data_IF_209578340206
#
_entry.id   IF_209578340206
#
_cell.length_a   1.000
_cell.length_b   1.000
_cell.length_c   1.000
_cell.angle_alpha   90.00
_cell.angle_beta   90.00
_cell.angle_gamma   90.00
#
_symmetry.space_group_name_H-M   'P 1'
#
loop_
_entity.id
_entity.type
_entity.pdbx_description
1 polymer ?
#
# COMPACT_ATOMS: atom_id res chain seq x y z
N UNK A 1 -9.56 7.36 -4.52
CA UNK A 1 -9.13 6.02 -3.76
C UNK A 1 -9.37 4.76 -4.75
N UNK A 2 -8.28 4.27 -4.63
CA UNK A 2 -7.99 3.08 -5.19
C UNK A 2 -7.62 1.50 -4.30
N UNK A 3 -8.03 0.67 -4.55
CA UNK A 3 -7.37 -0.70 -3.92
C UNK A 3 -6.87 -1.54 -4.97
N UNK A 4 -5.86 -2.56 -4.63
CA UNK A 4 -5.63 -3.95 -5.28
C UNK A 4 -6.57 -5.06 -4.74
N UNK A 5 -7.04 -5.94 -5.70
CA UNK A 5 -7.87 -6.75 -5.67
C UNK A 5 -7.57 -8.35 -5.95
N UNK A 6 -7.46 -9.39 -5.37
CA UNK A 6 -7.33 -10.49 -5.91
C UNK A 6 -8.46 -11.47 -6.33
N UNK A 7 -10.27 -10.70 -5.85
CA UNK A 7 -11.49 -10.97 -6.62
C UNK A 7 -11.32 -12.32 -7.65
N UNK A 8 -10.58 -11.77 -8.80
CA UNK A 8 -9.97 -12.96 -9.99
C UNK A 8 -8.75 -13.73 -9.81
N UNK A 9 -9.19 -14.67 -9.44
CA UNK A 9 -8.18 -15.82 -9.18
C UNK A 9 -6.65 -15.71 -10.22
N UNK A 10 -5.47 -15.37 -9.42
CA UNK A 10 -4.04 -15.14 -10.31
C UNK A 10 -4.14 -13.80 -10.72
N UNK A 11 -4.41 -12.71 -10.44
CA UNK A 11 -4.78 -11.36 -10.91
C UNK A 11 -4.62 -10.46 -9.47
N UNK A 12 -3.99 -9.71 -9.54
CA UNK A 12 -3.74 -8.34 -8.39
C UNK A 12 -4.56 -7.53 -9.34
N UNK A 13 -5.66 -7.06 -9.17
CA UNK A 13 -6.20 -5.96 -10.08
C UNK A 13 -6.39 -4.71 -9.72
N UNK A 14 -6.91 -3.36 -10.44
CA UNK A 14 -7.07 -2.38 -9.53
C UNK A 14 -8.43 -2.40 -9.63
N UNK A 15 -8.95 -1.67 -8.00
CA UNK A 15 -10.12 -1.57 -7.77
C UNK A 15 -10.33 -0.19 -7.62
N UNK A 16 -11.74 0.64 -8.33
CA UNK A 16 -12.16 2.07 -7.72
C UNK A 16 -13.04 1.87 -6.70
N UNK A 17 -12.89 2.84 -5.40
CA UNK A 17 -12.98 2.81 -4.15
C UNK A 17 -14.29 4.05 -4.01
N UNK A 18 -14.72 4.21 -2.41
CA UNK A 18 -15.39 4.94 -2.15
C UNK A 18 -15.19 6.72 -2.32
N UNK A 19 -14.23 6.70 -2.17
CA UNK A 19 -13.49 7.91 -2.39
C UNK A 19 -13.40 8.62 -1.49
N UNK A 20 -13.42 8.42 -0.06
CA UNK A 20 -12.97 8.75 1.08
C UNK A 20 -11.75 9.68 1.23
N UNK A 21 -10.55 8.70 0.95
CA UNK A 21 -8.88 9.00 0.63
C UNK A 21 -8.55 9.15 -0.61
N UNK A 22 -7.55 9.88 -0.73
CA UNK A 22 -6.61 9.84 -1.80
C UNK A 22 -6.02 9.04 -2.40
N UNK A 23 -5.35 8.58 -3.56
CA UNK A 23 -4.28 7.70 -3.80
C UNK A 23 -4.67 6.33 -3.75
N UNK A 24 -3.95 5.04 -3.58
CA UNK A 24 -4.37 3.93 -3.83
C UNK A 24 -3.87 3.27 -2.77
N UNK A 25 -4.36 1.98 -1.99
CA UNK A 25 -3.82 1.33 -0.76
C UNK A 25 -3.83 0.00 -1.48
N UNK A 26 -1.94 -0.70 -0.98
CA UNK A 26 -2.42 -2.25 -1.29
C UNK A 26 -1.99 -2.90 0.44
N UNK A 27 -2.87 -3.80 0.66
CA UNK A 27 -2.61 -4.23 2.09
C UNK A 27 -1.45 -5.41 1.57
N UNK A 28 -1.65 -6.21 2.52
CA UNK A 28 -0.35 -7.41 2.57
C UNK A 28 0.84 -7.74 1.76
N UNK A 29 1.39 -6.31 1.93
CA UNK A 29 3.07 -5.77 1.22
C UNK A 29 3.70 -6.70 1.53
N UNK A 30 4.16 -7.31 2.67
CA UNK A 30 4.96 -8.31 2.63
C UNK A 30 4.78 -9.05 2.64
N UNK A 31 3.27 -9.79 1.86
CA UNK A 31 2.94 -11.26 1.85
C UNK A 31 3.85 -12.31 1.25
N UNK A 32 3.11 -13.47 1.98
CA UNK A 32 3.66 -14.79 1.06
C UNK A 32 2.87 -15.75 0.43
N UNK A 33 3.53 -16.35 -0.70
CA UNK A 33 2.78 -17.46 -1.61
C UNK A 33 2.16 -16.36 -2.73
N UNK A 34 0.46 -15.98 -2.77
CA UNK A 34 0.02 -15.70 -3.61
C UNK A 34 -0.23 -14.01 -3.18
N UNK A 35 -0.51 -13.89 -1.97
CA UNK A 35 0.22 -12.32 -1.58
C UNK A 35 1.43 -11.39 -2.07
N UNK A 36 2.76 -12.44 -2.29
CA UNK A 36 4.06 -11.99 -2.90
C UNK A 36 4.43 -11.01 -4.08
N UNK A 37 2.82 -11.60 -5.07
CA UNK A 37 2.37 -10.49 -6.02
C UNK A 37 2.00 -9.15 -6.07
N UNK A 38 1.32 -8.90 -5.28
CA UNK A 38 0.93 -7.47 -4.23
C UNK A 38 1.82 -6.69 -4.80
N UNK A 39 3.09 -6.66 -4.48
CA UNK A 39 3.90 -5.91 -4.15
C UNK A 39 4.41 -5.31 -5.91
N UNK A 40 5.19 -7.05 -6.79
CA UNK A 40 4.66 -6.51 -7.96
C UNK A 40 4.09 -6.01 -9.05
N UNK A 41 2.91 -6.57 -8.64
CA UNK A 41 1.60 -5.56 -9.48
C UNK A 41 1.56 -4.53 -8.97
N UNK A 42 1.36 -4.14 -7.67
CA UNK A 42 1.51 -2.67 -7.52
C UNK A 42 2.05 -1.56 -8.18
N UNK A 43 3.31 -2.22 -7.97
CA UNK A 43 4.45 -1.61 -8.82
C UNK A 43 3.91 -1.19 -10.62
N UNK A 44 3.78 -2.42 -11.46
CA UNK A 44 2.93 -2.20 -12.19
C UNK A 44 2.12 -1.56 -12.70
N UNK A 45 0.99 -1.22 -11.78
CA UNK A 45 -0.06 -0.64 -11.96
C UNK A 45 0.18 0.80 -11.70
N UNK A 46 0.96 1.40 -10.71
CA UNK A 46 1.40 2.79 -10.43
C UNK A 46 2.67 3.02 -11.77
N UNK A 47 3.20 2.06 -12.24
CA UNK A 47 4.08 2.20 -13.76
C UNK A 47 3.40 2.67 -14.81
N UNK A 48 2.28 1.76 -14.80
CA UNK A 48 1.74 1.98 -16.36
C UNK A 48 0.49 3.32 -15.98
N UNK A 49 0.37 3.69 -14.93
CA UNK A 49 -0.39 5.23 -15.03
C UNK A 49 -2.17 4.39 -14.44
N UNK A 50 -2.24 3.06 -14.55
CA UNK A 50 -3.51 2.72 -13.81
C UNK A 50 -4.31 2.87 -12.80
N UNK A 51 -3.27 3.48 -11.90
CA UNK A 51 -3.32 3.85 -10.54
C UNK A 51 -2.55 4.28 -9.98
N UNK A 52 -3.08 6.02 -8.98
CA UNK A 52 -2.29 6.69 -8.63
C UNK A 52 -1.06 6.14 -7.49
N UNK A 53 -0.04 6.94 -7.18
CA UNK A 53 0.77 6.78 -5.98
C UNK A 53 -0.19 6.76 -4.73
N UNK A 54 0.65 5.83 -3.18
CA UNK A 54 -0.29 5.75 -2.59
C UNK A 54 0.57 4.98 -1.41
N UNK A 55 0.06 4.86 -0.75
CA UNK A 55 0.35 3.36 0.62
C UNK A 55 0.22 1.75 0.31
N UNK A 56 1.22 0.92 0.55
CA UNK A 56 1.39 0.45 0.93
C UNK A 56 1.66 0.15 2.27
N UNK A 57 1.05 -1.24 3.06
CA UNK A 57 0.43 -1.77 4.14
C UNK A 57 1.46 -2.97 4.51
N UNK A 58 2.40 -3.23 5.55
CA UNK A 58 2.92 -4.59 5.59
C UNK A 58 1.66 -5.96 6.16
N UNK A 59 1.52 -6.77 6.53
CA UNK A 59 0.53 -7.33 7.60
C UNK A 59 0.88 -7.10 8.73
N UNK A 60 -0.39 -6.33 9.25
CA UNK A 60 -0.04 -6.18 10.85
C UNK A 60 0.22 -4.37 10.97
N UNK A 61 0.59 -4.00 9.75
CA UNK A 61 0.50 -2.53 9.82
C UNK A 61 -0.93 -1.18 9.15
N UNK A 62 -1.00 -0.22 9.89
CA UNK A 62 -2.20 0.46 9.66
C UNK A 62 -2.09 1.72 9.55
N UNK A 63 -2.83 2.49 8.38
CA UNK A 63 -2.61 3.92 8.32
C UNK A 63 -4.08 4.49 9.00
N UNK A 64 -3.68 5.48 10.17
CA UNK A 64 -4.50 5.87 11.09
C UNK A 64 -4.33 7.52 9.96
N UNK A 65 -6.40 7.77 9.40
CA UNK A 65 -6.23 9.22 9.04
C UNK A 65 -7.57 9.50 9.78
N UNK A 66 -7.24 10.72 9.98
CA UNK A 66 -8.42 11.98 10.77
C UNK A 66 -8.62 12.68 9.81
N UNK A 67 -10.12 13.06 9.50
CA UNK A 67 -10.83 14.07 8.03
C UNK A 67 -10.29 13.74 7.04
N UNK A 68 -9.79 12.86 6.33
CA UNK A 68 -8.59 12.68 4.75
C UNK A 68 -7.71 12.61 5.38
N UNK A 69 -6.41 13.52 6.63
CA UNK A 69 -5.35 13.30 6.59
C UNK A 69 -4.58 12.43 7.47
N UNK A 70 -3.48 11.77 7.14
CA UNK A 70 -2.78 10.59 7.37
C UNK A 70 -1.89 11.23 8.79
N UNK A 71 -2.37 10.92 9.53
CA UNK A 71 -1.67 11.55 11.12
C UNK A 71 -0.64 10.51 11.45
N UNK A 72 -0.53 9.20 10.89
CA UNK A 72 0.44 8.09 11.58
C UNK A 72 -0.30 6.89 11.65
N UNK A 73 0.90 6.23 10.59
CA UNK A 73 1.10 5.04 10.62
C UNK A 73 1.37 4.03 11.61
N UNK A 74 0.95 2.81 11.98
CA UNK A 74 1.02 1.77 13.36
C UNK A 74 1.42 0.43 13.21
N UNK A 75 1.76 -0.49 13.86
CA UNK A 75 2.25 -1.36 13.74
C UNK A 75 1.98 -2.22 15.12
N UNK A 76 0.97 -3.84 14.79
CA UNK A 76 0.95 -4.71 15.49
C UNK A 76 1.92 -5.52 15.86
N UNK A 77 2.85 -5.86 15.00
CA UNK A 77 3.79 -6.72 14.42
C UNK A 77 5.26 -6.01 14.59
N UNK A 78 6.18 -6.41 15.61
CA UNK A 78 7.36 -6.09 15.48
C UNK A 78 8.13 -6.34 13.76
N UNK A 79 8.54 -5.48 13.60
CA UNK A 79 9.40 -5.24 12.10
C UNK A 79 8.14 -5.01 11.23
N UNK A 80 6.67 -5.24 10.76
CA UNK A 80 6.01 -4.17 9.80
C UNK A 80 6.42 -3.44 9.85
N UNK A 81 6.06 -3.28 8.63
CA UNK A 81 5.96 -1.36 7.86
C UNK A 81 5.08 -0.90 7.10
N UNK A 82 5.46 -0.10 6.60
CA UNK A 82 4.85 0.43 5.43
C UNK A 82 5.54 0.89 4.09
N UNK A 83 4.87 1.67 3.13
CA UNK A 83 6.30 2.25 2.10
C UNK A 83 4.84 3.03 1.17
N UNK A 84 5.63 4.36 1.00
CA UNK A 84 5.17 5.20 -0.73
C UNK A 84 5.59 5.16 -1.59
N UNK A 85 4.58 4.26 -2.59
CA UNK A 85 4.84 3.76 -3.89
C UNK A 85 4.30 4.74 -4.74
N UNK A 86 5.02 5.28 -5.77
CA UNK A 86 5.13 6.62 -6.59
C UNK A 86 6.07 5.97 -8.04
N UNK A 87 5.36 6.40 -8.84
CA UNK A 87 6.25 7.08 -9.99
C UNK A 87 7.12 7.85 -10.03
N UNK A 88 8.31 7.62 -10.46
CA UNK A 88 9.40 8.38 -10.22
C UNK A 88 9.60 9.50 -11.75
N UNK A 89 10.81 9.91 -11.42
CA UNK A 89 10.42 11.39 -12.66
C UNK A 89 11.14 10.56 -14.12
N UNK A 90 12.29 9.56 -13.67
CA UNK A 90 13.12 8.71 -14.65
C UNK A 90 11.79 7.66 -15.39
N UNK A 91 10.62 7.16 -15.12
CA UNK A 91 9.90 6.95 -15.68
C UNK A 91 9.66 4.85 -14.43
N UNK A 92 10.75 5.21 -13.79
CA UNK A 92 10.69 4.21 -12.72
C UNK A 92 9.66 3.88 -11.98
N UNK A 93 9.25 2.79 -10.66
CA UNK A 93 8.73 3.08 -10.01
C UNK A 93 9.33 2.92 -8.48
N UNK A 94 8.96 4.09 -7.50
CA UNK A 94 10.27 4.20 -6.92
C UNK A 94 9.21 3.47 -5.01
N UNK A 95 9.29 3.38 -4.39
CA UNK A 95 8.62 3.20 -2.65
C UNK A 95 9.85 3.24 -1.58
N UNK A 96 9.47 4.45 -1.04
CA UNK A 96 9.85 5.04 0.59
C UNK A 96 9.13 4.37 1.24
N UNK A 97 10.23 4.30 2.47
CA UNK A 97 9.85 3.73 3.23
C UNK A 97 9.07 4.42 4.33
N UNK A 98 8.13 4.40 5.04
CA UNK A 98 7.08 5.41 5.69
C UNK A 98 7.67 4.84 7.49
N UNK A 99 7.37 6.24 8.21
CA UNK A 99 7.95 6.03 9.74
C UNK A 99 6.26 5.16 10.18
N UNK A 100 6.74 4.40 11.14
CA UNK A 100 5.78 3.55 11.38
C UNK A 100 6.08 3.67 13.60
N UNK A 101 5.20 3.74 14.01
CA UNK A 101 4.83 3.75 15.48
C UNK A 101 4.40 2.29 15.80
N UNK A 102 5.48 1.35 16.26
CA UNK A 102 4.80 -0.07 17.10
C UNK A 102 4.18 0.35 18.16
N UNK A 103 2.90 -0.24 18.55
CA UNK A 103 2.06 -0.25 19.47
C UNK A 103 1.68 -1.09 20.80
N UNK A 104 3.26 -1.85 20.55
CA UNK A 104 3.06 -2.58 21.99
C UNK A 104 4.56 -2.52 22.60
N UNK A 105 5.34 -1.42 22.17
CA UNK A 105 6.74 -1.31 22.77
C UNK A 105 6.07 -0.39 23.51
N UNK A 106 6.39 -0.40 25.23
CA UNK A 106 6.30 0.28 26.80
C UNK A 106 7.23 1.54 26.09
#
# INVERSE_FOLDING_TARGET
>A
EYGLTDSIPGQINPLKCLGYLPGTCSPHYDGEDEEAERRPAYHRLVGSGKVPAGIALDDGAAAHYIDGERKAIVTSREGAGAYWVQKAENGDVSETPLEVRYLLAD
#
